data_IF_425848182134
#
_entry.id   IF_425848182134
#
_cell.length_a   1.000
_cell.length_b   1.000
_cell.length_c   1.000
_cell.angle_alpha   90.00
_cell.angle_beta   90.00
_cell.angle_gamma   90.00
#
_symmetry.space_group_name_H-M   'P 1'
#
loop_
_entity.id
_entity.type
_entity.pdbx_description
1 polymer ?
#
# COMPACT_ATOMS: atom_id res chain seq x y z
N UNK A 1 55.41 33.50 26.91
CA UNK A 1 55.38 34.22 28.15
C UNK A 1 56.64 33.89 29.09
N UNK A 2 57.80 34.80 29.77
CA UNK A 2 59.03 34.18 30.62
C UNK A 2 58.64 35.08 31.78
N UNK A 3 59.46 34.56 33.08
CA UNK A 3 60.00 35.29 34.17
C UNK A 3 61.00 34.13 34.36
N UNK A 4 62.46 34.49 34.50
CA UNK A 4 63.01 35.72 35.04
C UNK A 4 63.08 36.22 36.27
N UNK A 5 64.35 35.34 36.94
CA UNK A 5 64.63 36.10 38.12
C UNK A 5 66.70 35.78 38.06
N UNK A 6 66.57 37.22 37.91
CA UNK A 6 68.47 37.29 37.92
C UNK A 6 68.39 38.00 39.59
N UNK A 7 69.29 37.87 40.11
CA UNK A 7 70.47 38.66 39.55
C UNK A 7 71.50 38.65 41.36
N UNK A 8 73.21 38.25 41.26
CA UNK A 8 74.05 39.10 41.70
C UNK A 8 74.24 38.81 43.38
N UNK A 9 75.25 39.46 43.77
CA UNK A 9 76.85 39.40 43.62
C UNK A 9 77.40 39.84 45.04
N UNK A 10 78.63 39.19 44.79
CA UNK A 10 80.28 39.90 45.58
C UNK A 10 80.09 40.18 46.81
N UNK A 11 81.49 39.85 47.53
CA UNK A 11 81.90 40.86 48.40
C UNK A 11 82.82 40.24 48.86
N UNK A 12 84.31 40.80 49.71
CA UNK A 12 86.01 40.63 49.83
C UNK A 12 86.18 41.02 50.66
N UNK A 13 87.36 41.06 51.44
CA UNK A 13 87.91 41.36 52.69
C UNK A 13 88.58 40.32 54.21
N UNK A 14 89.11 40.05 54.41
CA UNK A 14 90.64 40.75 54.52
C UNK A 14 90.58 41.52 56.19
N UNK A 15 91.34 40.87 57.03
CA UNK A 15 91.47 41.97 58.30
C UNK A 15 92.57 41.30 59.07
N UNK A 16 93.75 41.47 59.94
CA UNK A 16 94.46 41.49 60.55
C UNK A 16 94.54 41.62 61.98
N UNK A 17 95.60 41.00 62.70
CA UNK A 17 96.04 41.95 64.03
C UNK A 17 96.13 40.98 65.51
N UNK A 18 96.46 39.98 66.00
CA UNK A 18 97.75 39.97 67.01
C UNK A 18 97.12 40.60 68.26
N UNK A 19 97.56 40.30 69.52
CA UNK A 19 99.03 39.74 69.94
C UNK A 19 99.00 39.05 71.75
N UNK A 20 99.89 38.10 71.49
CA UNK A 20 100.55 37.78 73.22
C UNK A 20 100.52 36.13 73.41
N UNK A 21 101.76 36.02 73.22
CA UNK A 21 102.70 34.84 74.05
C UNK A 21 101.99 34.28 75.53
N UNK A 22 102.25 32.87 75.67
CA UNK A 22 102.77 32.68 76.56
C UNK A 22 103.51 31.22 76.08
N UNK A 23 104.61 30.05 76.50
CA UNK A 23 105.11 29.49 75.98
C UNK A 23 104.90 27.94 76.71
N UNK A 24 105.20 26.69 76.38
CA UNK A 24 106.26 26.00 76.86
C UNK A 24 105.66 24.07 75.71
N UNK A 25 106.86 23.71 75.20
CA UNK A 25 106.62 22.44 74.12
C UNK A 25 106.00 21.50 73.93
N UNK A 26 106.08 21.45 72.59
CA UNK A 26 105.13 20.95 71.72
C UNK A 26 106.13 20.43 70.34
N UNK A 27 106.45 19.06 70.56
CA UNK A 27 107.29 18.00 69.55
C UNK A 27 106.59 17.43 69.43
N UNK A 28 105.65 16.90 70.28
CA UNK A 28 104.83 15.64 70.25
C UNK A 28 103.16 15.94 69.42
N UNK A 29 103.10 16.76 69.01
CA UNK A 29 102.11 17.72 68.77
C UNK A 29 101.77 18.21 67.32
N UNK A 30 102.93 18.26 66.91
CA UNK A 30 103.13 18.45 65.42
C UNK A 30 102.70 17.13 64.71
N UNK A 31 102.92 16.06 65.04
CA UNK A 31 103.09 14.85 64.39
C UNK A 31 101.89 14.08 64.96
N UNK A 32 100.89 14.70 65.68
CA UNK A 32 99.54 14.39 65.89
C UNK A 32 98.46 14.95 65.45
N UNK A 33 98.88 16.34 65.37
CA UNK A 33 98.59 17.31 64.25
C UNK A 33 98.22 16.98 62.77
N UNK A 34 99.31 16.54 62.76
CA UNK A 34 99.47 15.69 60.94
C UNK A 34 99.08 14.38 61.11
N UNK A 35 98.25 13.96 61.81
CA UNK A 35 97.91 12.34 62.01
C UNK A 35 96.40 12.54 61.72
N UNK A 36 95.59 14.06 62.73
CA UNK A 36 94.40 14.50 62.72
C UNK A 36 93.88 15.71 61.35
N UNK A 37 94.88 16.00 60.55
CA UNK A 37 94.82 16.64 59.33
C UNK A 37 94.61 15.45 58.14
N UNK A 38 95.43 14.38 58.21
CA UNK A 38 94.88 13.47 57.83
C UNK A 38 94.34 12.73 57.38
N UNK A 39 93.60 11.95 58.79
CA UNK A 39 92.34 11.71 59.52
C UNK A 39 91.15 12.64 58.60
N UNK A 40 91.36 13.30 58.51
CA UNK A 40 90.19 14.48 58.28
C UNK A 40 90.33 14.78 56.68
N UNK A 41 91.32 14.47 56.14
CA UNK A 41 91.23 14.33 54.46
C UNK A 41 91.41 13.16 54.19
N UNK A 42 91.48 11.88 54.95
CA UNK A 42 90.94 10.58 54.45
C UNK A 42 89.11 10.81 54.44
N UNK A 43 88.66 11.34 55.70
CA UNK A 43 87.14 11.33 56.16
C UNK A 43 86.46 12.34 54.87
N UNK A 44 87.40 13.16 54.55
CA UNK A 44 86.84 14.30 53.24
C UNK A 44 87.17 13.31 52.46
N UNK A 45 87.96 12.34 51.89
CA UNK A 45 88.09 11.59 51.35
C UNK A 45 86.88 10.69 50.83
N UNK A 46 86.38 10.44 51.52
CA UNK A 46 85.12 9.21 51.12
C UNK A 46 84.01 9.39 51.74
N UNK A 47 83.49 10.62 51.94
CA UNK A 47 81.88 11.26 51.95
C UNK A 47 82.61 11.98 50.58
N UNK A 48 83.35 12.48 49.74
CA UNK A 48 83.26 12.80 48.35
C UNK A 48 83.18 11.67 47.44
N UNK A 49 83.70 10.38 48.24
CA UNK A 49 83.54 9.11 46.78
C UNK A 49 82.42 8.66 47.08
N UNK A 50 81.76 8.95 48.78
CA UNK A 50 80.26 8.49 48.45
C UNK A 50 78.98 9.26 47.75
N UNK A 51 79.54 10.67 47.79
CA UNK A 51 78.96 11.51 46.99
C UNK A 51 79.14 11.11 45.54
N UNK A 52 79.87 10.93 45.36
CA UNK A 52 80.13 10.67 43.60
C UNK A 52 79.67 9.30 43.28
N UNK A 53 79.57 8.23 44.21
CA UNK A 53 78.94 6.89 44.08
C UNK A 53 77.43 7.10 43.90
N UNK A 54 77.18 8.20 44.80
CA UNK A 54 75.46 8.37 44.68
C UNK A 54 75.17 9.40 43.17
N UNK A 55 75.67 10.13 42.59
CA UNK A 55 75.88 11.03 41.92
C UNK A 55 75.93 10.31 40.27
N UNK A 56 76.70 9.25 40.60
CA UNK A 56 76.92 8.25 39.81
C UNK A 56 75.57 7.12 39.47
N UNK A 57 75.42 6.46 40.85
CA UNK A 57 73.84 5.60 40.58
C UNK A 57 73.01 6.19 40.30
N UNK A 58 72.72 7.69 40.40
CA UNK A 58 71.42 8.91 40.71
C UNK A 58 71.24 8.84 38.84
N UNK A 59 72.15 8.91 38.41
CA UNK A 59 72.62 9.38 36.73
C UNK A 59 72.61 7.83 35.94
N UNK A 60 73.05 6.72 36.73
CA UNK A 60 72.66 5.83 35.98
C UNK A 60 70.92 5.48 36.28
N UNK A 61 70.51 5.68 37.23
CA UNK A 61 69.20 5.54 37.39
C UNK A 61 68.08 6.29 36.35
N UNK A 62 68.52 7.67 36.39
CA UNK A 62 67.85 8.56 35.15
C UNK A 62 67.93 8.04 33.90
N UNK A 63 69.33 7.61 33.64
CA UNK A 63 70.25 7.04 31.98
C UNK A 63 68.50 6.13 31.49
N UNK A 64 68.51 5.23 32.94
CA UNK A 64 67.47 3.89 32.84
C UNK A 64 66.23 4.34 32.52
N UNK A 65 65.78 5.54 33.38
CA UNK A 65 64.20 5.71 33.52
C UNK A 65 63.79 6.64 32.16
N UNK A 66 64.80 7.06 31.40
CA UNK A 66 65.12 8.26 30.05
C UNK A 66 65.18 6.72 29.50
N UNK A 67 65.70 5.84 28.89
CA UNK A 67 65.01 4.58 28.00
C UNK A 67 63.99 3.88 28.49
N UNK A 68 63.76 3.92 29.64
CA UNK A 68 62.22 3.01 29.90
C UNK A 68 60.77 4.11 29.23
N UNK A 69 61.15 5.16 29.56
CA UNK A 69 60.69 6.51 28.69
C UNK A 69 60.24 6.37 27.59
N UNK A 70 61.76 6.15 26.80
CA UNK A 70 61.69 5.92 25.51
C UNK A 70 60.99 4.93 24.91
N UNK A 71 61.20 3.75 25.21
CA UNK A 71 60.40 2.52 25.19
C UNK A 71 59.21 2.59 24.95
N UNK A 72 58.40 3.15 26.22
CA UNK A 72 56.84 3.31 26.04
C UNK A 72 56.30 4.30 25.67
N UNK A 73 57.42 5.69 24.97
CA UNK A 73 56.35 6.50 24.35
C UNK A 73 56.61 5.77 22.66
N UNK A 74 57.69 5.07 22.49
CA UNK A 74 57.76 4.47 21.01
C UNK A 74 56.89 3.38 21.34
N UNK A 75 56.17 2.50 22.61
CA UNK A 75 55.28 1.51 21.99
C UNK A 75 54.09 1.82 22.11
N UNK A 76 53.54 3.37 22.98
CA UNK A 76 52.39 4.03 23.06
C UNK A 76 52.17 4.67 21.20
N UNK A 77 53.18 5.00 20.67
CA UNK A 77 53.16 5.62 19.44
C UNK A 77 52.60 4.67 18.82
N UNK A 78 53.17 3.47 18.23
CA UNK A 78 52.82 2.46 17.42
C UNK A 78 51.75 1.68 17.68
N UNK A 79 51.08 1.60 19.31
CA UNK A 79 49.32 0.63 19.86
C UNK A 79 48.58 2.20 18.56
N UNK A 80 49.11 3.25 19.30
CA UNK A 80 48.32 4.97 18.45
C UNK A 80 47.93 4.55 17.22
N UNK A 81 49.20 4.23 16.50
CA UNK A 81 49.23 4.56 14.77
C UNK A 81 48.16 3.29 14.39
N UNK A 82 48.54 1.86 14.91
CA UNK A 82 47.57 0.63 15.04
C UNK A 82 46.27 1.30 15.11
N UNK A 83 45.58 1.68 16.14
CA UNK A 83 44.04 2.04 16.70
C UNK A 83 43.91 3.49 15.40
N UNK A 84 44.46 3.92 14.73
CA UNK A 84 44.56 5.00 13.91
C UNK A 84 44.68 4.39 12.51
N UNK A 85 45.26 3.31 12.22
CA UNK A 85 45.33 2.54 10.93
C UNK A 85 43.82 2.03 11.01
N UNK A 86 43.23 1.05 12.03
CA UNK A 86 42.24 0.35 12.08
C UNK A 86 40.92 1.33 11.55
N UNK A 87 40.42 2.42 13.05
CA UNK A 87 39.61 3.35 12.28
C UNK A 87 39.48 3.96 11.36
N UNK A 88 40.90 4.51 10.48
CA UNK A 88 40.79 4.93 9.11
C UNK A 88 40.38 4.07 8.41
N UNK A 89 41.11 2.60 8.20
CA UNK A 89 40.05 1.36 7.72
C UNK A 89 38.87 1.35 7.89
N UNK A 90 38.36 1.34 8.81
CA UNK A 90 36.45 0.92 9.13
C UNK A 90 35.72 2.35 7.90
N UNK A 91 36.55 3.79 8.49
CA UNK A 91 35.50 4.66 7.86
C UNK A 91 35.91 4.79 6.79
N UNK A 92 36.67 4.22 6.15
CA UNK A 92 36.84 4.12 4.70
C UNK A 92 35.94 3.45 4.12
N UNK A 93 35.84 1.70 4.79
CA UNK A 93 34.69 0.79 4.46
C UNK A 93 33.23 1.47 4.58
N UNK A 94 33.27 2.08 5.72
CA UNK A 94 31.55 2.88 5.81
C UNK A 94 31.29 3.80 4.54
N UNK A 95 32.41 4.59 4.44
CA UNK A 95 32.27 5.90 3.41
C UNK A 95 31.91 4.74 1.95
N UNK A 96 32.69 4.11 1.37
CA UNK A 96 32.47 2.89 0.40
C UNK A 96 31.23 2.34 0.53
N UNK A 97 30.70 2.25 1.42
CA UNK A 97 29.00 1.57 1.77
C UNK A 97 28.11 2.59 1.42
N UNK A 98 28.61 3.59 2.07
CA UNK A 98 27.68 5.11 1.53
C UNK A 98 27.78 5.40 0.38
N UNK A 99 28.76 5.54 -0.02
CA UNK A 99 28.65 5.33 -1.52
C UNK A 99 27.50 4.78 -2.47
N UNK A 100 27.88 3.07 -2.45
CA UNK A 100 27.46 1.86 -3.24
C UNK A 100 25.53 2.32 -2.46
N UNK A 101 25.39 2.37 -1.25
CA UNK A 101 23.89 2.76 -0.88
C UNK A 101 23.49 3.87 -1.40
N UNK A 102 23.96 5.37 -2.05
CA UNK A 102 23.58 6.24 -2.80
C UNK A 102 23.41 5.87 -4.04
N UNK A 103 24.16 5.12 -4.91
CA UNK A 103 24.27 4.79 -6.07
C UNK A 103 23.30 4.05 -5.93
N UNK A 104 22.63 2.83 -5.65
CA UNK A 104 21.72 2.27 -5.32
C UNK A 104 20.10 3.04 -5.35
N UNK A 105 20.59 4.21 -4.45
CA UNK A 105 18.85 4.75 -4.31
C UNK A 105 19.08 5.33 -5.38
N UNK A 106 19.79 5.98 -6.29
CA UNK A 106 19.73 6.96 -7.34
C UNK A 106 19.06 5.80 -8.26
N UNK A 107 19.87 5.21 -8.83
CA UNK A 107 19.77 4.11 -9.68
C UNK A 107 18.14 3.31 -9.39
N UNK A 108 17.44 3.40 -8.08
CA UNK A 108 15.66 2.55 -8.34
C UNK A 108 15.04 3.42 -8.51
N UNK A 109 15.58 4.99 -7.69
CA UNK A 109 14.74 6.46 -8.41
C UNK A 109 14.56 6.35 -9.36
N UNK A 110 15.48 6.15 -10.82
CA UNK A 110 15.65 6.40 -12.25
C UNK A 110 14.89 5.50 -12.70
N UNK A 111 14.88 4.27 -12.08
CA UNK A 111 13.70 3.08 -12.56
C UNK A 111 12.50 3.76 -12.70
N UNK A 112 12.38 3.82 -10.90
CA UNK A 112 10.58 4.54 -10.34
C UNK A 112 10.33 5.22 -11.20
N UNK A 113 10.99 6.28 -11.90
CA UNK A 113 10.59 7.76 -12.62
C UNK A 113 10.30 7.10 -14.21
N UNK A 114 11.45 6.34 -14.83
CA UNK A 114 11.18 5.74 -16.25
C UNK A 114 9.70 5.23 -16.23
N UNK A 115 9.71 4.42 -14.88
CA UNK A 115 8.33 3.11 -15.02
C UNK A 115 6.82 4.48 -14.88
N UNK A 116 7.31 5.11 -14.17
CA UNK A 116 5.73 6.45 -14.31
C UNK A 116 5.80 7.26 -15.31
N UNK A 117 6.87 7.37 -15.95
CA UNK A 117 6.61 8.21 -17.03
C UNK A 117 6.26 7.40 -18.57
N UNK A 118 6.68 5.93 -18.63
CA UNK A 118 6.29 5.03 -19.02
C UNK A 118 4.60 4.45 -19.01
N UNK A 119 4.11 4.93 -17.86
CA UNK A 119 2.58 4.69 -17.36
C UNK A 119 1.70 5.98 -17.52
N UNK A 120 2.47 6.86 -17.17
CA UNK A 120 2.00 8.13 -17.67
C UNK A 120 1.87 8.15 -19.00
N UNK A 121 2.61 8.07 -20.26
CA UNK A 121 2.87 7.89 -21.86
C UNK A 121 1.37 6.88 -22.09
N UNK A 122 1.23 6.14 -21.49
CA UNK A 122 0.42 4.60 -21.59
C UNK A 122 -1.06 4.96 -21.59
N UNK A 123 -1.11 6.42 -20.43
CA UNK A 123 -2.47 6.45 -20.30
C UNK A 123 -3.05 7.71 -21.09
N UNK A 124 -1.60 8.37 -21.19
CA UNK A 124 -2.07 9.59 -22.05
C UNK A 124 -2.25 9.29 -23.59
N UNK A 125 -2.23 8.19 -24.22
CA UNK A 125 -2.03 7.62 -25.50
C UNK A 125 -3.50 7.10 -25.34
N UNK A 126 -3.92 6.45 -24.40
CA UNK A 126 -5.26 5.97 -24.06
C UNK A 126 -6.09 6.64 -24.09
N UNK A 127 -5.91 7.73 -23.14
CA UNK A 127 -6.75 9.09 -23.45
C UNK A 127 -7.09 9.69 -24.36
N UNK A 128 -6.10 10.36 -25.35
CA UNK A 128 -6.52 10.66 -26.55
C UNK A 128 -7.00 9.93 -27.59
N UNK A 129 -7.02 8.64 -27.39
CA UNK A 129 -7.71 7.42 -28.46
C UNK A 129 -8.62 7.59 -28.31
N UNK A 130 -9.19 7.29 -27.05
CA UNK A 130 -10.89 7.25 -26.61
C UNK A 130 -11.60 9.23 -26.46
N UNK A 131 -10.51 9.89 -26.78
CA UNK A 131 -11.27 11.11 -27.04
C UNK A 131 -11.53 11.30 -28.54
N UNK A 132 -10.80 11.03 -28.97
CA UNK A 132 -10.74 10.30 -30.92
C UNK A 132 -11.66 10.24 -31.16
N UNK A 133 -12.34 8.88 -30.53
CA UNK A 133 -13.17 8.11 -31.00
C UNK A 133 -14.45 8.70 -30.67
N UNK A 134 -14.43 9.53 -29.07
CA UNK A 134 -15.79 10.03 -29.19
C UNK A 134 -15.84 11.48 -29.83
N UNK A 135 -14.98 12.01 -29.95
CA UNK A 135 -15.25 13.39 -31.35
C UNK A 135 -15.82 12.31 -33.01
N UNK A 136 -15.02 11.50 -33.13
CA UNK A 136 -15.45 10.41 -34.25
C UNK A 136 -16.90 10.55 -34.20
N UNK A 137 -17.52 9.85 -33.11
CA UNK A 137 -18.89 9.36 -32.59
C UNK A 137 -19.75 10.49 -32.38
N UNK A 138 -19.44 11.78 -31.60
CA UNK A 138 -20.07 12.94 -32.34
C UNK A 138 -20.34 14.01 -33.26
N UNK A 139 -19.64 13.28 -34.08
CA UNK A 139 -19.84 13.63 -35.74
C UNK A 139 -20.89 12.81 -36.38
N UNK A 140 -20.40 11.96 -36.24
CA UNK A 140 -21.72 10.47 -36.72
C UNK A 140 -22.85 11.00 -36.53
N UNK A 141 -23.28 10.87 -35.14
CA UNK A 141 -24.10 11.53 -34.08
C UNK A 141 -24.91 12.96 -35.20
N UNK A 142 -24.18 13.97 -35.13
CA UNK A 142 -24.29 15.27 -35.93
C UNK A 142 -25.27 15.09 -36.93
N UNK A 143 -24.19 14.24 -37.83
CA UNK A 143 -24.97 13.92 -39.53
C UNK A 143 -26.42 13.10 -39.36
N UNK A 144 -26.37 12.28 -38.64
CA UNK A 144 -27.26 11.51 -38.73
C UNK A 144 -28.64 12.47 -37.96
N UNK A 145 -28.56 12.70 -36.74
CA UNK A 145 -29.75 14.24 -36.15
C UNK A 145 -29.90 14.87 -37.52
N UNK A 146 -28.95 15.60 -38.36
CA UNK A 146 -28.86 16.22 -39.47
C UNK A 146 -30.02 15.76 -40.76
N UNK A 147 -29.57 14.37 -40.90
CA UNK A 147 -30.60 13.54 -41.81
C UNK A 147 -32.18 13.22 -41.52
N UNK A 148 -31.95 13.43 -39.82
CA UNK A 148 -33.41 12.77 -39.17
C UNK A 148 -34.12 14.27 -39.91
N UNK A 149 -33.79 15.31 -39.51
CA UNK A 149 -34.04 16.49 -39.70
C UNK A 149 -34.76 17.23 -40.88
N UNK A 150 -33.50 16.41 -42.44
CA UNK A 150 -34.27 16.65 -43.57
C UNK A 150 -35.45 15.66 -43.94
N UNK A 151 -35.53 14.15 -43.32
CA UNK A 151 -36.08 13.07 -43.38
C UNK A 151 -37.49 13.45 -42.96
N UNK A 152 -37.67 14.28 -41.75
CA UNK A 152 -38.95 14.53 -41.02
C UNK A 152 -39.46 15.71 -41.94
N UNK A 153 -38.82 16.87 -42.75
CA UNK A 153 -39.53 17.51 -43.37
C UNK A 153 -39.69 17.27 -44.84
N UNK A 154 -39.20 16.07 -45.06
CA UNK A 154 -39.61 15.42 -46.41
C UNK A 154 -40.83 14.73 -46.57
N UNK A 155 -40.84 13.69 -45.26
CA UNK A 155 -42.22 13.14 -44.84
C UNK A 155 -43.61 14.33 -44.50
N UNK A 156 -43.52 15.67 -43.98
CA UNK A 156 -44.23 16.15 -44.21
C UNK A 156 -44.28 17.05 -45.72
N UNK A 157 -43.64 17.35 -46.66
CA UNK A 157 -43.57 18.26 -47.35
C UNK A 157 -44.44 16.56 -48.61
N UNK A 158 -44.78 15.34 -48.31
CA UNK A 158 -44.94 14.27 -48.87
C UNK A 158 -46.70 13.80 -48.85
N UNK A 159 -46.66 14.00 -47.27
CA UNK A 159 -48.26 14.02 -46.41
C UNK A 159 -49.13 15.44 -47.40
N UNK A 160 -48.32 17.16 -47.74
CA UNK A 160 -49.23 17.65 -48.46
C UNK A 160 -48.96 17.57 -49.69
N UNK A 161 -48.00 16.89 -50.32
CA UNK A 161 -48.74 16.61 -51.64
C UNK A 161 -49.23 15.69 -51.81
N UNK A 162 -49.13 14.74 -50.95
CA UNK A 162 -50.64 13.54 -51.35
C UNK A 162 -52.07 14.13 -50.67
N UNK A 163 -52.09 15.07 -49.90
CA UNK A 163 -53.47 15.72 -49.81
C UNK A 163 -53.23 16.54 -50.92
N UNK A 164 -52.69 17.41 -51.62
CA UNK A 164 -53.22 17.88 -52.93
C UNK A 164 -53.50 17.61 -54.19
N UNK A 165 -53.06 16.18 -54.36
CA UNK A 165 -53.09 14.99 -55.12
C UNK A 165 -54.85 14.49 -54.77
N UNK A 166 -55.08 14.12 -53.80
CA UNK A 166 -56.20 13.70 -53.73
C UNK A 166 -57.31 14.76 -53.77
N UNK A 167 -56.88 15.96 -53.44
CA UNK A 167 -57.68 16.96 -53.73
C UNK A 167 -58.01 17.52 -55.29
N UNK A 168 -57.23 17.30 -56.24
CA UNK A 168 -56.61 17.27 -57.41
C UNK A 168 -57.82 15.90 -58.09
N UNK A 169 -57.75 15.18 -57.83
CA UNK A 169 -58.19 13.88 -57.84
C UNK A 169 -60.02 13.88 -58.06
N UNK A 170 -60.20 14.27 -56.57
CA UNK A 170 -61.63 14.88 -56.40
C UNK A 170 -62.13 15.96 -57.12
N UNK A 171 -61.67 17.06 -57.16
CA UNK A 171 -61.58 18.13 -58.27
C UNK A 171 -62.10 17.72 -59.46
N UNK A 172 -60.88 16.84 -60.15
CA UNK A 172 -61.31 15.93 -61.62
C UNK A 172 -62.56 15.26 -61.11
N UNK A 173 -62.99 14.01 -60.36
CA UNK A 173 -64.31 13.33 -60.68
C UNK A 173 -65.39 14.03 -60.58
N UNK A 174 -65.41 15.33 -59.61
CA UNK A 174 -66.37 15.99 -59.71
C UNK A 174 -66.86 17.13 -61.01
N UNK A 175 -65.45 17.15 -61.70
CA UNK A 175 -65.88 18.15 -63.08
C UNK A 175 -66.28 16.75 -64.08
N UNK A 176 -65.80 15.37 -64.08
CA UNK A 176 -65.86 14.30 -65.02
C UNK A 176 -67.76 14.33 -64.57
N UNK A 177 -67.90 14.40 -63.47
CA UNK A 177 -68.98 14.13 -63.15
C UNK A 177 -70.04 14.94 -63.39
N UNK A 178 -69.99 16.22 -63.58
CA UNK A 178 -70.79 17.58 -64.15
C UNK A 178 -70.81 17.23 -65.47
N UNK A 179 -69.73 17.01 -66.31
CA UNK A 179 -69.56 17.00 -67.46
C UNK A 179 -70.28 15.46 -68.11
N UNK A 180 -70.46 14.64 -67.68
CA UNK A 180 -71.06 13.34 -67.69
C UNK A 180 -72.95 13.92 -67.31
N UNK A 181 -73.55 14.74 -66.76
CA UNK A 181 -74.51 15.20 -66.67
C UNK A 181 -75.13 15.97 -66.83
N UNK A 182 -73.93 16.98 -67.62
CA UNK A 182 -74.50 18.04 -68.53
C UNK A 182 -74.55 17.15 -69.75
N UNK A 183 -73.74 16.34 -70.62
CA UNK A 183 -74.15 15.52 -71.25
C UNK A 183 -75.18 14.69 -72.15
N UNK A 184 -75.99 13.95 -70.54
CA UNK A 184 -77.06 13.49 -70.27
C UNK A 184 -78.07 14.20 -70.33
N UNK A 185 -78.00 15.46 -70.27
CA UNK A 185 -78.86 16.30 -70.19
C UNK A 185 -78.76 17.32 -71.72
N UNK A 186 -78.00 17.08 -72.07
CA UNK A 186 -78.03 17.41 -74.36
C UNK A 186 -78.80 16.37 -74.94
N UNK A 187 -78.49 15.19 -74.28
CA UNK A 187 -78.53 13.55 -75.14
C UNK A 187 -80.18 13.41 -74.67
N UNK A 188 -80.40 13.40 -73.92
CA UNK A 188 -81.61 13.54 -73.14
C UNK A 188 -83.07 14.47 -74.19
N UNK A 189 -82.53 15.89 -73.84
CA UNK A 189 -83.06 16.93 -74.60
C UNK A 189 -83.31 16.20 -76.66
N UNK A 190 -82.24 16.03 -76.85
CA UNK A 190 -81.25 15.46 -78.02
C UNK A 190 -82.69 13.98 -78.62
N UNK A 191 -82.44 13.17 -77.30
CA UNK A 191 -83.38 12.00 -77.90
C UNK A 191 -84.83 12.71 -77.65
N UNK A 192 -85.26 13.67 -76.88
CA UNK A 192 -87.19 13.90 -76.85
C UNK A 192 -87.31 14.38 -78.43
N UNK A 193 -86.27 15.43 -78.72
CA UNK A 193 -86.83 15.91 -79.84
C UNK A 193 -86.32 14.84 -81.24
N UNK A 194 -85.51 14.18 -81.52
CA UNK A 194 -85.39 12.76 -82.36
C UNK A 194 -86.67 12.18 -82.07
N UNK A 195 -87.30 11.81 -80.97
CA UNK A 195 -88.32 10.73 -80.86
C UNK A 195 -89.31 11.83 -81.18
N UNK A 196 -89.95 12.88 -80.59
CA UNK A 196 -90.61 14.25 -81.61
C UNK A 196 -91.02 13.38 -83.28
N UNK A 197 -89.93 13.68 -83.55
CA UNK A 197 -89.49 14.03 -85.05
C UNK A 197 -89.56 12.30 -85.41
N UNK A 198 -89.14 11.52 -85.01
CA UNK A 198 -89.33 9.93 -85.37
C UNK A 198 -90.97 9.68 -84.71
N UNK A 199 -91.62 9.86 -84.15
CA UNK A 199 -93.27 9.61 -84.08
C UNK A 199 -94.22 10.33 -85.42
N UNK A 200 -93.43 11.64 -85.74
CA UNK A 200 -94.19 12.40 -86.74
C UNK A 200 -94.00 11.46 -87.93
N UNK A 201 -92.48 11.00 -88.16
CA UNK A 201 -92.54 10.55 -89.43
C UNK A 201 -93.02 9.21 -89.25
N UNK A 202 -92.71 8.37 -88.18
CA UNK A 202 -93.91 6.98 -87.77
C UNK A 202 -95.26 7.06 -87.72
N UNK A 203 -96.06 7.89 -87.58
CA UNK A 203 -97.11 8.25 -87.93
C UNK A 203 -97.69 8.33 -88.94
N UNK A 204 -96.43 9.37 -89.88
CA UNK A 204 -97.24 9.55 -91.75
C UNK A 204 -96.11 7.82 -92.30
N UNK A 205 -95.54 7.10 -91.83
CA UNK A 205 -94.85 5.74 -92.22
C UNK A 205 -96.40 5.00 -92.04
N UNK A 206 -96.60 4.67 -90.62
CA UNK A 206 -97.70 3.83 -90.07
C UNK A 206 -98.59 4.31 -91.18
N UNK A 207 -99.71 5.29 -91.30
CA UNK A 207 -100.44 5.60 -91.74
C UNK A 207 -100.50 5.66 -93.41
N UNK A 208 -99.36 5.18 -94.11
CA UNK A 208 -98.67 4.89 -95.28
C UNK A 208 -98.53 3.69 -95.23
N UNK A 209 -98.06 2.51 -94.54
CA UNK A 209 -97.81 1.19 -94.00
C UNK A 209 -99.13 0.62 -94.02
N UNK A 210 -99.80 0.95 -93.01
CA UNK A 210 -101.00 0.72 -93.28
C UNK A 210 -102.34 0.80 -93.74
N UNK A 211 -102.06 1.74 -94.71
CA UNK A 211 -102.49 1.99 -96.09
C UNK A 211 -101.92 0.76 -97.29
N UNK A 212 -100.95 0.85 -97.33
CA UNK A 212 -100.49 0.16 -98.23
C UNK A 212 -100.03 -1.96 -97.68
N UNK A 213 -100.44 -2.24 -96.52
CA UNK A 213 -99.98 -3.24 -95.96
C UNK A 213 -101.62 -3.88 -95.69
N UNK A 214 -102.77 -2.63 -95.73
CA UNK A 214 -104.14 -2.94 -95.47
C UNK A 214 -104.04 -3.25 -97.30
N UNK A 215 -103.89 -2.90 -98.04
CA UNK A 215 -103.87 -2.86 -99.78
C UNK A 215 -103.29 -4.37 -99.81
N UNK A 216 -101.85 -4.49 -99.05
CA UNK A 216 -101.04 -5.68 -100.02
C UNK A 216 -101.50 -7.24 -98.50
N UNK A 217 -102.08 -6.68 -97.56
CA UNK A 217 -102.92 -8.05 -97.33
C UNK A 217 -104.30 -8.45 -97.96
N UNK A 218 -105.42 -7.45 -98.12
CA UNK A 218 -106.10 -7.65 -99.48
C UNK A 218 -105.80 -7.90 -100.65
N UNK A 219 -104.54 -7.85 -101.23
CA UNK A 219 -104.42 -8.47 -102.68
C UNK A 219 -103.67 -10.13 -102.19
N UNK A 220 -103.45 -10.20 -100.47
CA UNK A 220 -102.94 -11.71 -100.56
C UNK A 220 -103.71 -12.90 -100.32
N UNK A 221 -103.40 -14.16 -101.79
CA UNK A 221 -104.32 -15.33 -101.75
C UNK A 221 -104.18 -16.09 -99.91
N UNK A 222 -105.25 -17.12 -99.85
CA UNK A 222 -104.76 -17.81 -98.66
C UNK A 222 -103.08 -18.15 -98.46
N UNK A 223 -102.79 -18.70 -99.35
CA UNK A 223 -101.08 -19.35 -99.22
C UNK A 223 -100.41 -18.42 -98.32
N UNK A 224 -100.22 -16.89 -98.78
CA UNK A 224 -99.45 -16.08 -98.43
C UNK A 224 -99.43 -15.77 -96.84
N UNK A 225 -100.78 -15.83 -96.50
CA UNK A 225 -101.30 -15.73 -94.89
C UNK A 225 -100.65 -16.70 -94.14
N UNK A 226 -100.61 -18.06 -94.86
CA UNK A 226 -100.26 -19.24 -93.89
C UNK A 226 -98.61 -19.12 -94.01
N UNK A 227 -97.64 -19.01 -95.02
CA UNK A 227 -96.53 -18.47 -95.10
C UNK A 227 -96.28 -17.29 -93.44
N UNK A 228 -97.17 -16.29 -93.81
CA UNK A 228 -96.66 -15.41 -92.69
C UNK A 228 -96.63 -16.26 -90.99
N UNK A 229 -98.05 -16.85 -91.14
CA UNK A 229 -98.41 -17.87 -89.49
C UNK A 229 -96.62 -18.59 -89.70
N UNK A 230 -96.39 -19.22 -90.45
CA UNK A 230 -95.06 -19.88 -90.13
C UNK A 230 -93.82 -19.25 -89.87
N UNK A 231 -93.44 -18.51 -90.70
CA UNK A 231 -92.38 -17.10 -90.10
C UNK A 231 -92.33 -16.54 -88.92
N UNK A 232 -93.47 -16.33 -88.20
CA UNK A 232 -93.80 -15.65 -86.82
C UNK A 232 -93.50 -17.04 -85.95
N UNK A 233 -93.74 -18.06 -86.47
CA UNK A 233 -93.54 -19.50 -85.57
C UNK A 233 -91.89 -19.77 -85.49
N UNK A 234 -91.32 -19.25 -86.88
CA UNK A 234 -90.08 -19.33 -86.77
C UNK A 234 -89.11 -18.52 -86.01
N UNK A 235 -89.69 -17.30 -86.09
CA UNK A 235 -89.06 -15.95 -85.09
C UNK A 235 -89.47 -15.99 -83.88
N UNK A 236 -90.41 -17.10 -83.22
CA UNK A 236 -90.68 -16.90 -81.75
C UNK A 236 -89.35 -18.34 -81.31
N UNK A 237 -89.09 -19.58 -82.86
CA UNK A 237 -88.77 -20.57 -82.24
C UNK A 237 -87.09 -19.65 -82.13
N UNK A 238 -86.08 -18.81 -83.01
CA UNK A 238 -85.10 -18.17 -83.05
C UNK A 238 -84.95 -17.21 -81.89
N UNK A 239 -86.01 -16.68 -81.12
CA UNK A 239 -85.68 -15.75 -79.93
C UNK A 239 -85.19 -16.98 -78.42
N UNK A 240 -86.39 -18.24 -78.60
CA UNK A 240 -86.08 -18.95 -77.32
C UNK A 240 -84.25 -19.19 -77.49
N UNK A 241 -83.92 -20.04 -79.08
CA UNK A 241 -82.62 -20.34 -79.09
C UNK A 241 -81.76 -18.91 -78.82
N UNK A 242 -82.06 -17.85 -78.91
CA UNK A 242 -81.19 -16.65 -78.76
C UNK A 242 -80.61 -16.69 -77.27
N UNK A 243 -82.07 -16.53 -77.03
CA UNK A 243 -81.81 -16.42 -75.06
C UNK A 243 -81.28 -17.58 -74.59
N UNK A 244 -81.25 -18.56 -75.07
CA UNK A 244 -80.31 -20.08 -74.35
C UNK A 244 -78.86 -19.98 -74.48
N UNK A 245 -78.60 -19.22 -75.78
CA UNK A 245 -76.93 -18.87 -76.15
C UNK A 245 -76.63 -18.02 -75.41
N UNK A 246 -77.48 -16.82 -74.89
CA UNK A 246 -76.71 -15.93 -74.50
C UNK A 246 -76.52 -16.10 -72.47
N UNK A 247 -77.69 -16.88 -72.23
CA UNK A 247 -77.67 -17.50 -70.80
C UNK A 247 -76.43 -18.57 -70.68
N UNK A 248 -75.92 -19.52 -71.91
CA UNK A 248 -75.11 -20.36 -71.65
C UNK A 248 -73.50 -19.40 -71.83
N UNK A 249 -73.91 -18.13 -72.54
CA UNK A 249 -72.62 -17.22 -72.78
C UNK A 249 -72.26 -17.00 -71.44
N UNK A 250 -73.23 -16.16 -70.85
CA UNK A 250 -73.28 -15.75 -69.12
C UNK A 250 -72.83 -16.29 -68.53
N UNK A 251 -73.20 -18.00 -68.26
CA UNK A 251 -72.48 -19.07 -67.28
C UNK A 251 -71.18 -19.12 -67.59
N UNK A 252 -70.84 -18.74 -69.43
CA UNK A 252 -69.43 -19.46 -69.48
C UNK A 252 -68.09 -18.23 -69.11
N UNK A 253 -68.96 -16.84 -69.41
CA UNK A 253 -68.21 -15.85 -68.68
C UNK A 253 -67.82 -15.62 -66.64
N UNK A 254 -68.93 -15.76 -66.30
CA UNK A 254 -69.28 -16.03 -64.81
C UNK A 254 -68.06 -17.42 -64.58
N UNK A 255 -68.22 -18.42 -64.96
CA UNK A 255 -67.05 -19.48 -65.25
C UNK A 255 -65.57 -19.42 -64.85
N UNK A 256 -65.33 -18.22 -66.26
CA UNK A 256 -63.73 -17.69 -66.42
C UNK A 256 -63.85 -16.93 -65.42
N UNK A 257 -64.56 -15.77 -65.12
CA UNK A 257 -64.44 -15.03 -64.18
C UNK A 257 -63.98 -15.35 -62.35
N UNK A 258 -64.55 -16.85 -62.24
CA UNK A 258 -64.07 -17.72 -61.45
C UNK A 258 -62.90 -18.35 -61.07
N UNK A 259 -62.20 -19.04 -62.47
CA UNK A 259 -61.51 -19.32 -62.63
C UNK A 259 -60.10 -18.14 -62.27
N UNK A 260 -59.93 -17.10 -63.23
CA UNK A 260 -59.01 -16.34 -62.93
C UNK A 260 -58.65 -15.93 -62.05
N UNK A 261 -59.70 -15.61 -60.87
CA UNK A 261 -60.38 -14.88 -59.36
C UNK A 261 -59.14 -15.90 -58.77
N UNK A 262 -59.53 -17.48 -58.55
CA UNK A 262 -59.15 -18.79 -58.22
C UNK A 262 -57.33 -18.87 -58.40
N UNK A 263 -57.26 -18.17 -59.75
CA UNK A 263 -55.70 -18.30 -60.22
C UNK A 263 -54.99 -17.22 -59.70
N UNK A 264 -55.87 -16.07 -59.52
CA UNK A 264 -54.87 -14.94 -58.55
C UNK A 264 -54.44 -14.92 -57.08
N UNK A 265 -55.79 -15.79 -56.90
CA UNK A 265 -55.86 -15.91 -55.03
C UNK A 265 -54.72 -17.21 -55.20
N UNK A 266 -54.20 -18.33 -55.87
CA UNK A 266 -53.29 -19.78 -55.83
C UNK A 266 -52.59 -18.86 -55.70
N UNK A 267 -52.00 -17.82 -57.05
CA UNK A 267 -50.84 -17.00 -56.77
C UNK A 267 -50.12 -16.12 -55.67
N UNK A 268 -50.81 -15.62 -55.24
CA UNK A 268 -50.82 -14.60 -53.88
C UNK A 268 -50.33 -15.50 -53.08
N UNK A 269 -51.35 -16.73 -52.44
CA UNK A 269 -51.33 -17.41 -51.44
C UNK A 269 -49.90 -18.18 -51.37
N UNK A 270 -49.08 -18.83 -52.42
CA UNK A 270 -47.75 -19.38 -53.10
C UNK A 270 -46.93 -18.50 -52.75
N UNK A 271 -47.04 -16.94 -52.84
CA UNK A 271 -46.03 -15.92 -52.74
C UNK A 271 -45.87 -15.76 -51.10
N UNK A 272 -46.88 -15.96 -50.40
CA UNK A 272 -47.61 -15.61 -49.04
C UNK A 272 -46.43 -16.65 -48.01
N UNK A 273 -46.49 -17.91 -48.90
CA UNK A 273 -46.01 -18.97 -47.97
C UNK A 273 -44.47 -18.87 -48.48
N UNK A 274 -44.47 -18.90 -49.70
CA UNK A 274 -42.56 -18.84 -49.66
C UNK A 274 -41.77 -17.70 -48.71
N UNK A 275 -42.33 -16.60 -48.88
CA UNK A 275 -42.47 -15.45 -47.83
C UNK A 275 -41.79 -15.62 -46.30
N UNK A 276 -42.83 -16.76 -46.09
CA UNK A 276 -43.08 -17.34 -44.62
C UNK A 276 -41.83 -18.37 -44.49
N UNK A 277 -41.75 -19.03 -45.43
CA UNK A 277 -40.50 -19.94 -44.98
C UNK A 277 -39.13 -19.36 -44.91
N UNK A 278 -39.16 -18.12 -46.07
CA UNK A 278 -37.78 -17.73 -45.83
C UNK A 278 -37.64 -16.38 -44.44
N UNK A 279 -38.79 -16.46 -43.77
CA UNK A 279 -38.57 -15.67 -42.60
C UNK A 279 -38.32 -16.59 -41.46
N UNK A 280 -39.28 -18.03 -41.53
CA UNK A 280 -38.57 -18.85 -40.82
C UNK A 280 -37.54 -19.87 -40.67
N UNK A 281 -37.17 -19.51 -41.93
CA UNK A 281 -35.64 -19.86 -42.30
C UNK A 281 -34.52 -19.03 -41.81
N UNK A 282 -34.99 -17.81 -41.99
CA UNK A 282 -33.86 -16.65 -41.32
C UNK A 282 -33.81 -17.03 -39.73
N UNK A 283 -35.25 -17.03 -39.59
CA UNK A 283 -35.11 -16.99 -37.71
C UNK A 283 -34.44 -18.07 -37.71
N UNK A 284 -34.68 -19.08 -37.68
CA UNK A 284 -34.11 -20.72 -37.71
C UNK A 284 -32.34 -20.60 -37.32
N UNK A 285 -31.73 -19.76 -38.52
CA UNK A 285 -30.47 -19.49 -38.83
C UNK A 285 -30.04 -18.58 -37.47
N UNK A 286 -30.47 -17.16 -37.08
CA UNK A 286 -30.50 -16.48 -36.35
C UNK A 286 -30.75 -17.41 -34.41
N UNK A 287 -31.37 -18.21 -34.33
CA UNK A 287 -31.85 -19.22 -32.98
C UNK A 287 -30.46 -20.08 -33.51
N UNK A 288 -30.23 -20.97 -33.93
CA UNK A 288 -28.88 -21.55 -34.23
C UNK A 288 -27.56 -20.96 -34.08
N UNK A 289 -27.42 -19.31 -34.67
CA UNK A 289 -26.27 -18.40 -33.99
C UNK A 289 -26.16 -18.25 -32.48
N UNK A 290 -27.26 -18.17 -32.29
CA UNK A 290 -27.47 -17.68 -30.77
C UNK A 290 -27.24 -18.60 -30.35
N UNK A 291 -27.72 -20.10 -30.44
CA UNK A 291 -27.41 -21.15 -29.12
C UNK A 291 -25.62 -21.74 -29.50
N UNK A 292 -25.31 -21.52 -30.41
CA UNK A 292 -23.71 -21.55 -30.94
C UNK A 292 -23.24 -20.89 -29.74
N UNK A 293 -23.38 -19.27 -29.55
CA UNK A 293 -23.04 -18.02 -28.80
C UNK A 293 -23.00 -18.64 -27.41
N UNK A 294 -24.22 -19.11 -26.98
CA UNK A 294 -24.58 -19.27 -25.56
C UNK A 294 -23.59 -20.65 -25.01
N UNK A 295 -23.55 -21.58 -25.73
CA UNK A 295 -22.70 -22.91 -25.55
C UNK A 295 -21.46 -22.58 -25.31
N UNK A 296 -20.63 -21.84 -26.09
CA UNK A 296 -19.48 -20.68 -26.38
C UNK A 296 -19.50 -20.46 -24.57
N UNK A 297 -20.29 -19.04 -24.31
CA UNK A 297 -20.17 -18.87 -22.79
C UNK A 297 -20.24 -19.69 -21.32
N UNK A 298 -20.68 -20.46 -21.84
CA UNK A 298 -21.06 -21.71 -21.01
C UNK A 298 -20.12 -22.34 -20.65
N UNK A 299 -19.49 -22.82 -22.01
CA UNK A 299 -18.02 -23.64 -21.48
C UNK A 299 -17.19 -22.52 -21.25
N UNK A 300 -16.95 -21.45 -21.77
CA UNK A 300 -15.71 -20.73 -20.94
C UNK A 300 -15.83 -20.29 -19.51
N UNK A 301 -17.49 -20.27 -19.46
CA UNK A 301 -17.73 -19.87 -18.01
C UNK A 301 -17.58 -20.96 -16.67
N UNK A 302 -17.39 -22.19 -17.37
CA UNK A 302 -17.40 -23.70 -16.74
C UNK A 302 -15.65 -23.88 -16.45
N UNK A 303 -15.23 -23.08 -17.73
CA UNK A 303 -13.31 -23.25 -17.70
C UNK A 303 -13.01 -22.24 -16.38
N UNK A 304 -13.59 -21.05 -16.29
CA UNK A 304 -13.05 -20.16 -15.54
C UNK A 304 -13.52 -20.55 -14.19
N UNK A 305 -14.97 -20.94 -13.82
CA UNK A 305 -15.06 -20.97 -13.08
C UNK A 305 -14.17 -22.57 -11.97
N UNK A 306 -13.64 -23.33 -13.28
CA UNK A 306 -12.81 -24.42 -12.44
C UNK A 306 -11.65 -24.08 -12.15
N UNK A 307 -10.73 -22.80 -13.06
CA UNK A 307 -9.50 -22.13 -12.69
C UNK A 307 -9.57 -21.53 -10.99
N UNK A 308 -10.62 -21.15 -11.37
CA UNK A 308 -10.70 -20.15 -10.03
C UNK A 308 -10.82 -21.56 -8.69
N UNK A 309 -11.55 -22.22 -8.66
CA UNK A 309 -12.04 -23.61 -7.48
C UNK A 309 -10.71 -23.93 -7.64
N UNK A 310 -9.44 -24.07 -8.63
CA UNK A 310 -8.63 -24.74 -8.32
C UNK A 310 -7.72 -23.59 -7.35
N UNK A 311 -7.56 -22.55 -7.50
CA UNK A 311 -6.80 -21.12 -7.32
C UNK A 311 -7.07 -21.35 -6.08
N UNK A 312 -8.43 -21.36 -5.64
CA UNK A 312 -8.57 -21.62 -3.84
C UNK A 312 -8.42 -22.23 -3.11
N UNK A 313 -8.42 -23.59 -4.17
CA UNK A 313 -7.71 -24.93 -3.45
C UNK A 313 -6.04 -24.42 -3.39
N UNK A 314 -5.21 -24.55 -4.08
CA UNK A 314 -4.10 -24.07 -3.78
C UNK A 314 -4.26 -23.09 -2.95
N UNK A 315 -4.86 -21.86 -2.78
CA UNK A 315 -4.48 -20.73 -1.63
C UNK A 315 -4.95 -21.16 -0.55
N UNK A 316 -5.92 -22.22 -0.06
CA UNK A 316 -6.15 -22.84 1.01
C UNK A 316 -4.80 -23.77 1.57
N UNK A 317 -4.67 -24.63 0.72
CA UNK A 317 -3.60 -25.66 0.90
C UNK A 317 -2.34 -25.18 1.48
N UNK A 318 -1.96 -23.49 0.72
CA UNK A 318 -0.63 -22.65 1.09
C UNK A 318 -1.16 -21.92 2.66
N UNK A 319 -1.96 -21.27 3.07
CA UNK A 319 -2.32 -21.34 4.25
C UNK A 319 -2.70 -22.59 5.21
N UNK A 320 -2.82 -23.47 5.12
CA UNK A 320 -2.35 -24.64 5.48
C UNK A 320 -1.11 -24.71 5.72
N UNK A 321 -0.48 -24.92 4.97
CA UNK A 321 1.30 -25.47 5.37
C UNK A 321 1.92 -24.45 6.02
N UNK A 322 1.77 -22.82 5.95
CA UNK A 322 2.16 -22.06 6.92
C UNK A 322 1.58 -22.06 8.14
N UNK A 323 0.22 -21.81 8.11
CA UNK A 323 -0.36 -22.33 9.98
C UNK A 323 0.93 -23.37 10.45
N UNK A 324 0.73 -24.47 9.75
CA UNK A 324 1.14 -25.36 10.06
C UNK A 324 2.68 -25.32 10.89
N UNK A 325 3.67 -24.58 9.83
CA UNK A 325 5.10 -24.04 10.34
C UNK A 325 5.21 -23.35 10.94
N UNK A 326 4.29 -22.07 11.37
CA UNK A 326 3.99 -20.71 12.00
C UNK A 326 3.81 -21.77 13.64
N UNK A 327 2.97 -22.69 14.02
CA UNK A 327 2.37 -23.83 14.84
C UNK A 327 3.37 -24.37 15.23
N UNK A 328 4.14 -24.94 14.60
CA UNK A 328 5.67 -25.90 14.94
C UNK A 328 6.56 -24.60 15.31
N UNK A 329 7.07 -23.21 14.81
CA UNK A 329 7.81 -22.04 15.33
C UNK A 329 7.08 -21.75 16.28
N UNK A 330 5.77 -21.85 16.69
CA UNK A 330 5.50 -21.37 18.41
C UNK A 330 5.40 -22.33 19.08
N UNK A 331 5.86 -23.57 18.89
CA UNK A 331 6.34 -24.99 20.02
C UNK A 331 7.20 -24.64 20.32
N UNK A 332 8.09 -24.75 19.38
CA UNK A 332 9.42 -24.51 19.57
C UNK A 332 10.18 -22.96 20.55
N UNK A 333 9.44 -21.96 20.40
CA UNK A 333 10.06 -20.68 20.97
C UNK A 333 9.00 -20.79 22.40
N UNK A 334 8.05 -21.65 22.90
CA UNK A 334 7.43 -22.28 23.90
C UNK A 334 8.43 -22.85 25.02
N UNK A 335 8.98 -23.75 23.87
CA UNK A 335 9.84 -24.64 25.04
C UNK A 335 11.34 -23.94 24.82
N UNK A 336 11.61 -23.07 24.34
CA UNK A 336 12.57 -22.07 24.89
C UNK A 336 12.46 -21.44 25.80
N UNK A 337 11.22 -20.51 25.95
CA UNK A 337 10.91 -19.62 26.64
C UNK A 337 10.93 -20.24 28.25
N UNK A 338 10.35 -21.60 28.27
CA UNK A 338 10.12 -22.56 29.31
C UNK A 338 11.40 -23.12 29.90
N UNK A 339 12.31 -23.37 28.84
CA UNK A 339 14.17 -23.68 29.48
C UNK A 339 14.59 -22.68 30.02
N UNK A 340 14.36 -21.20 29.49
CA UNK A 340 14.86 -20.12 29.51
C UNK A 340 14.50 -19.62 31.61
N UNK A 341 12.96 -19.45 31.59
CA UNK A 341 12.45 -19.71 32.38
C UNK A 341 12.57 -20.27 33.91
N UNK A 342 13.54 -21.86 32.95
CA UNK A 342 14.12 -22.69 34.50
C UNK A 342 15.65 -22.24 35.12
N UNK A 343 16.24 -21.47 33.86
CA UNK A 343 17.92 -20.74 33.90
C UNK A 343 17.14 -19.77 34.84
N UNK A 344 16.60 -18.53 34.77
CA UNK A 344 16.57 -17.67 35.61
C UNK A 344 16.01 -18.33 36.72
N UNK A 345 14.83 -19.24 36.98
CA UNK A 345 14.76 -19.66 38.19
C UNK A 345 16.07 -19.84 38.98
N UNK A 346 16.72 -20.79 38.32
CA UNK A 346 17.50 -21.35 38.67
C UNK A 346 19.14 -19.99 39.37
N UNK A 347 19.19 -18.76 38.90
CA UNK A 347 19.96 -17.50 39.00
C UNK A 347 19.00 -16.92 40.31
N UNK A 348 17.67 -16.69 40.22
CA UNK A 348 17.12 -16.27 40.84
C UNK A 348 17.33 -17.09 42.64
N UNK A 349 17.25 -18.34 42.33
CA UNK A 349 17.59 -18.84 44.01
C UNK A 349 19.27 -18.96 44.17
N UNK A 350 20.22 -18.93 43.03
CA UNK A 350 21.41 -18.49 43.52
C UNK A 350 21.71 -17.06 43.72
N UNK A 351 21.18 -16.09 43.42
CA UNK A 351 21.30 -14.72 43.95
C UNK A 351 20.50 -14.61 45.28
N UNK A 352 19.83 -15.24 45.72
CA UNK A 352 19.01 -15.48 46.89
C UNK A 352 19.89 -16.14 47.93
N UNK A 353 20.78 -17.13 47.84
CA UNK A 353 21.70 -17.81 48.53
C UNK A 353 22.71 -17.35 48.59
N UNK A 354 23.12 -16.55 47.97
CA UNK A 354 24.24 -15.56 47.72
C UNK A 354 24.10 -14.40 49.10
N UNK A 355 22.27 -14.13 48.87
CA UNK A 355 22.46 -12.59 49.82
C UNK A 355 21.80 -13.16 51.29
N UNK A 356 21.75 -14.48 51.26
CA UNK A 356 21.37 -15.20 52.75
C UNK A 356 22.64 -15.40 53.56
N UNK A 357 23.76 -16.05 52.47
CA UNK A 357 25.05 -16.04 53.11
C UNK A 357 25.62 -14.86 53.59
N UNK A 358 25.81 -14.22 52.62
CA UNK A 358 26.19 -12.82 53.27
C UNK A 358 25.95 -12.06 54.01
N UNK A 359 24.07 -12.43 54.94
CA UNK A 359 23.51 -12.17 55.78
C UNK A 359 23.75 -12.60 57.43
N UNK A 360 24.20 -13.93 56.79
CA UNK A 360 24.70 -14.62 57.78
C UNK A 360 26.31 -14.47 58.40
N UNK A 361 27.39 -14.37 57.44
CA UNK A 361 28.47 -13.87 57.47
C UNK A 361 28.33 -11.84 58.03
N UNK A 362 27.63 -11.33 57.73
CA UNK A 362 27.37 -9.83 58.35
C UNK A 362 27.15 -9.75 60.12
N UNK A 363 25.48 -10.84 59.74
CA UNK A 363 25.08 -11.04 61.38
C UNK A 363 26.41 -11.41 62.21
N UNK A 364 27.36 -12.74 61.86
CA UNK A 364 28.78 -13.39 62.38
C UNK A 364 29.48 -12.26 62.80
N UNK A 365 29.57 -11.13 62.11
CA UNK A 365 30.71 -10.31 62.13
C UNK A 365 30.31 -9.08 63.25
N UNK A 366 28.61 -8.79 63.44
CA UNK A 366 27.93 -7.75 64.15
C UNK A 366 27.86 -8.47 65.22
N UNK A 367 27.64 -9.76 65.67
CA UNK A 367 27.49 -10.31 66.96
C UNK A 367 29.27 -11.02 67.48
N UNK A 368 30.05 -10.97 66.64
CA UNK A 368 31.64 -11.02 67.32
C UNK A 368 31.63 -9.75 67.33
N UNK A 369 31.61 -8.68 67.05
CA UNK A 369 31.92 -7.25 67.36
C UNK A 369 31.24 -6.95 68.75
N UNK A 370 30.25 -7.34 68.78
CA UNK A 370 29.15 -7.09 69.68
C UNK A 370 29.78 -7.87 71.36
N UNK A 371 30.25 -9.31 71.17
CA UNK A 371 31.13 -10.23 72.31
C UNK A 371 32.50 -9.40 72.51
N UNK A 372 33.10 -9.03 71.16
CA UNK A 372 34.41 -8.13 72.03
C UNK A 372 34.01 -7.02 72.77
N UNK A 373 33.11 -6.25 72.20
CA UNK A 373 32.82 -4.74 72.94
C UNK A 373 31.75 -5.15 74.38
N UNK A 374 31.17 -6.33 74.91
CA UNK A 374 30.85 -6.87 76.19
C UNK A 374 32.35 -7.15 76.95
N UNK A 375 33.43 -7.80 76.25
CA UNK A 375 34.95 -8.57 77.11
C UNK A 375 35.17 -7.53 77.30
N UNK A 376 35.41 -6.29 76.60
CA UNK A 376 36.11 -5.13 76.77
C UNK A 376 35.34 -4.33 78.12
N UNK A 377 34.15 -4.37 77.58
CA UNK A 377 33.20 -3.52 79.11
C UNK A 377 33.82 -4.38 80.15
N UNK A 378 33.28 -6.11 79.98
CA UNK A 378 33.96 -6.55 81.21
C UNK A 378 35.05 -6.98 82.21
N UNK A 379 36.29 -6.61 81.00
CA UNK A 379 37.81 -6.72 81.08
C UNK A 379 37.95 -5.33 82.49
N UNK A 380 37.27 -3.78 81.24
CA UNK A 380 37.36 -2.80 82.06
C UNK A 380 36.69 -2.58 83.77
N UNK A 381 35.84 -3.28 83.62
CA UNK A 381 34.93 -3.18 85.05
C UNK A 381 35.76 -3.88 86.16
N UNK A 382 36.00 -5.48 85.78
CA UNK A 382 37.07 -6.05 86.67
C UNK A 382 38.66 -5.56 86.86
N UNK A 383 39.10 -4.68 85.68
CA UNK A 383 41.09 -4.03 86.11
C UNK A 383 39.98 -2.94 86.89
N UNK A 384 39.23 -1.96 86.86
CA UNK A 384 38.36 -1.49 88.17
C UNK A 384 38.69 -1.81 89.56
N UNK A 385 37.87 -3.11 89.35
CA UNK A 385 37.61 -3.92 90.53
C UNK A 385 38.87 -4.32 91.08
N UNK A 386 39.91 -4.54 90.31
CA UNK A 386 41.15 -5.46 90.88
C UNK A 386 42.14 -3.77 91.51
N UNK A 387 42.25 -2.87 90.75
CA UNK A 387 42.91 -1.66 91.10
C UNK A 387 42.27 -1.15 92.33
N UNK A 388 40.88 -1.11 92.68
CA UNK A 388 40.28 -0.68 93.69
C UNK A 388 40.96 -1.86 95.08
N UNK A 389 40.55 -2.87 94.87
CA UNK A 389 41.26 -3.76 95.66
C UNK A 389 42.21 -3.58 96.24
N UNK A 390 43.64 -3.79 94.87
CA UNK A 390 44.68 -3.53 95.22
C UNK A 390 45.15 -2.13 95.79
N UNK A 391 44.25 -1.20 95.87
CA UNK A 391 45.01 0.29 96.77
C UNK A 391 44.55 0.07 97.65
N UNK A 392 43.30 -0.49 98.09
CA UNK A 392 42.38 -0.82 99.52
C UNK A 392 43.23 -1.54 100.32
N UNK A 393 43.98 -2.47 99.63
CA UNK A 393 44.81 -3.98 100.31
C UNK A 393 46.61 -2.61 100.65
N UNK A 394 47.08 -2.10 99.51
CA UNK A 394 48.07 -1.40 100.18
C UNK A 394 47.82 -0.54 101.68
N UNK A 395 46.52 0.38 101.43
CA UNK A 395 46.21 1.24 102.34
C UNK A 395 46.01 0.69 103.62
N UNK A 396 45.19 -0.74 103.59
CA UNK A 396 45.25 -1.41 104.63
C UNK A 396 47.00 -2.09 105.45
N UNK A 397 47.84 -2.19 104.27
CA UNK A 397 49.32 -2.82 104.98
C UNK A 397 50.25 -1.02 105.31
N UNK A 398 49.81 0.11 104.56
CA UNK A 398 50.28 1.45 105.28
C UNK A 398 50.05 1.56 106.70
N UNK A 399 48.28 1.40 106.90
CA UNK A 399 48.11 1.28 108.00
C UNK A 399 48.13 0.73 109.01
N UNK A 400 48.75 -0.58 109.13
CA UNK A 400 49.35 -1.71 110.23
C UNK A 400 51.27 -1.08 109.84
N UNK A 401 51.64 -0.34 109.22
CA UNK A 401 52.62 0.01 110.09
C UNK A 401 54.22 -0.38 108.59
N UNK A 402 53.54 -1.48 107.91
CA UNK A 402 54.43 -2.02 106.83
C UNK A 402 54.99 -1.76 106.19
N UNK A 403 54.52 -1.01 105.42
CA UNK A 403 54.61 0.05 104.10
C UNK A 403 54.53 1.42 104.09
N UNK A 404 54.55 2.40 103.21
CA UNK A 404 54.24 3.78 103.09
C UNK A 404 52.73 3.91 102.24
N UNK A 405 51.80 5.41 102.80
CA UNK A 405 50.63 5.03 102.07
C UNK A 405 50.79 5.36 101.03
N UNK A 406 49.90 4.57 100.00
CA UNK A 406 50.03 4.87 98.58
C UNK A 406 48.76 6.25 98.02
N UNK A 407 49.69 6.69 97.07
CA UNK A 407 48.73 8.04 96.38
C UNK A 407 47.80 7.81 96.46
N UNK A 408 46.45 8.56 96.87
CA UNK A 408 45.14 8.90 96.46
C UNK A 408 45.01 8.76 95.08
N UNK A 409 43.99 7.61 94.81
CA UNK A 409 43.32 7.08 93.69
C UNK A 409 41.85 6.69 93.40
N UNK A 410 41.58 7.76 92.58
CA UNK A 410 39.94 8.03 92.54
C UNK A 410 39.77 6.73 91.34
N UNK A 411 38.19 6.54 91.39
CA UNK A 411 37.33 5.59 90.86
C UNK A 411 35.89 5.99 90.36
N UNK A 412 35.77 7.12 90.80
CA UNK A 412 34.15 7.46 91.13
C UNK A 412 34.67 7.97 88.95
N UNK A 413 35.20 8.71 88.52
CA UNK A 413 35.31 8.90 87.01
C UNK A 413 35.70 10.64 87.12
N UNK A 414 35.26 11.21 87.66
CA UNK A 414 35.66 12.49 87.85
C UNK A 414 36.33 13.54 87.26
N UNK A 415 36.50 14.50 86.10
CA UNK A 415 36.96 14.91 85.54
C UNK A 415 38.75 15.38 85.62
N UNK A 416 38.61 15.87 87.08
CA UNK A 416 39.36 16.49 87.47
C UNK A 416 40.46 15.81 88.39
N UNK A 417 40.29 14.70 88.46
CA UNK A 417 41.26 13.61 89.13
C UNK A 417 42.53 13.52 88.60
N UNK A 418 44.00 13.69 88.99
CA UNK A 418 45.05 13.80 88.33
C UNK A 418 45.69 12.68 88.33
N UNK A 419 44.92 11.31 89.20
CA UNK A 419 45.30 10.24 89.58
C UNK A 419 44.04 9.30 89.52
N UNK A 420 43.37 8.81 88.31
CA UNK A 420 42.35 8.30 88.26
C UNK A 420 42.49 6.91 87.14
N UNK A 421 41.68 5.99 87.76
CA UNK A 421 41.66 4.30 86.56
C UNK A 421 41.19 4.61 85.71
N UNK A 422 40.50 5.75 85.37
CA UNK A 422 39.36 6.07 84.09
C UNK A 422 40.86 6.50 83.40
N UNK A 423 41.91 7.28 83.61
CA UNK A 423 42.82 7.69 82.77
C UNK A 423 44.03 6.49 82.22
N UNK A 424 44.32 5.58 83.03
CA UNK A 424 45.01 4.42 82.56
C UNK A 424 44.56 3.26 81.93
N UNK A 425 42.67 3.31 81.89
CA UNK A 425 42.19 2.64 80.79
C UNK A 425 42.06 3.17 79.51
N UNK A 426 41.69 4.77 79.66
CA UNK A 426 42.03 5.51 78.42
C UNK A 426 43.51 5.68 77.39
N UNK A 427 44.40 5.78 78.58
CA UNK A 427 46.10 5.15 77.93
C UNK A 427 46.18 4.67 76.89
N UNK A 428 45.41 2.87 77.61
CA UNK A 428 45.67 1.41 77.04
C UNK A 428 44.81 1.58 75.69
N UNK A 429 43.66 2.90 75.48
CA UNK A 429 43.43 2.75 74.51
C UNK A 429 43.57 3.43 72.82
N UNK A 430 44.99 4.10 73.42
CA UNK A 430 45.83 4.85 72.12
C UNK A 430 46.83 3.45 72.04
#
# INVERSE_FOLDING_TARGET
MPFKGKDKRKGKSKGKGKDKKKIIKADESAVDRAKANASLWEARLEVTELSRIEYRDTSRRLAKSNEDLKKQQYKMEKDTMSVLSYLKKQDQEKDNMIEKLKQQLNETKEKAQEEKEKLEQKYTVQINELEGQFHQKAREIGMIQTELKTIKQFQKRKIQVEKELDDLKENLRNTERKHQETLRRLEGRFFEEKHRLEQEAEKKIIMLAERAHHEAVVQLNDAGRSVFKENVYLQKALAYHLKEADALQKNSQKLQETQTFLLHQKEINDLLVKEKIMQLTQQRLQIQTLQKKVVSLETALSCMTREFEIEVCKIQQQAMIENEAGQVEIDKLQQLLQMKDKEMNRVKKLAKNILDERTEVERFFLDALHQVKQQILFSRKQYKRVAQAAFNFKMREACAGRTEYPKIRTFDGKEHSTNSVNQDLMEAEK
#
